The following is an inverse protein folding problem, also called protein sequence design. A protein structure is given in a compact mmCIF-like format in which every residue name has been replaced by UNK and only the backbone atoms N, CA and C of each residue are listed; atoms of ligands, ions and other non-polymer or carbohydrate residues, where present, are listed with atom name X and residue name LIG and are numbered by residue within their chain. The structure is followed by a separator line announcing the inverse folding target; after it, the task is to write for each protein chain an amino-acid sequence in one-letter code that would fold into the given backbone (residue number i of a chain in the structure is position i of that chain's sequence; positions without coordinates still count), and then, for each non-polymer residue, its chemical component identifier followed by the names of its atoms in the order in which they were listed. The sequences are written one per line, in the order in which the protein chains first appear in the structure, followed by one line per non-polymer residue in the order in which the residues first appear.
data_IF_331169585309
#
_entry.id   IF_331169585309
#
_cell.length_a   1.000
_cell.length_b   1.000
_cell.length_c   1.000
_cell.angle_alpha   90.00
_cell.angle_beta   90.00
_cell.angle_gamma   90.00
#
_symmetry.space_group_name_H-M   'P 1'
#
loop_
_entity.id
_entity.type
_entity.pdbx_description
1 polymer ?
#
# COMPACT_ATOMS: atom_id res chain seq x y z
N UNK A 1 17.52 -5.51 -3.69
CA UNK A 1 16.24 -4.79 -3.08
C UNK A 1 14.68 -4.82 -2.89
N UNK A 2 13.73 -5.59 -2.37
CA UNK A 2 12.61 -5.64 -2.75
C UNK A 2 11.41 -4.60 -2.10
N UNK A 3 11.54 -4.29 -2.99
CA UNK A 3 9.96 -2.95 -3.01
C UNK A 3 8.99 -3.63 -3.42
N UNK A 4 7.61 -3.58 -1.74
CA UNK A 4 6.53 -3.95 -1.92
C UNK A 4 5.53 -2.64 -1.14
N UNK A 5 4.31 -2.68 -1.83
CA UNK A 5 3.49 -1.78 -1.46
C UNK A 5 2.89 -1.79 -0.19
N UNK A 6 2.65 -0.56 0.69
CA UNK A 6 2.44 -0.46 2.01
C UNK A 6 0.90 -1.32 1.98
N UNK A 7 0.10 -0.69 0.53
CA UNK A 7 -1.28 -1.43 0.81
C UNK A 7 -1.66 -2.19 -0.81
N UNK A 8 -2.20 -3.02 -0.32
CA UNK A 8 -2.55 -3.98 -1.39
C UNK A 8 -4.04 -4.49 -1.37
N UNK A 9 -5.04 -4.63 -2.63
CA UNK A 9 -6.24 -5.18 -2.51
C UNK A 9 -6.07 -6.76 -2.79
N UNK A 10 -6.49 -7.44 -2.06
CA UNK A 10 -6.44 -9.00 -1.98
C UNK A 10 -7.53 -9.60 -1.42
N UNK A 11 -7.58 -10.92 -1.66
CA UNK A 11 -8.91 -11.49 -1.22
C UNK A 11 -9.03 -11.66 0.61
N UNK A 12 -9.80 -11.26 0.49
CA UNK A 12 -10.02 -11.80 2.31
C UNK A 12 -10.75 -12.51 2.75
N UNK A 13 -10.22 -14.02 3.57
CA UNK A 13 -10.90 -15.04 3.81
C UNK A 13 -11.77 -14.97 5.11
N UNK A 14 -12.04 -13.86 5.61
CA UNK A 14 -12.77 -13.48 6.66
C UNK A 14 -14.21 -14.26 6.21
N UNK A 15 -15.13 -14.94 6.94
CA UNK A 15 -16.16 -15.51 6.65
C UNK A 15 -17.24 -13.69 6.37
N UNK A 16 -16.65 -13.05 7.18
CA UNK A 16 -17.51 -11.46 7.07
C UNK A 16 -17.32 -10.66 5.78
N UNK A 17 -16.36 -10.99 5.30
CA UNK A 17 -16.00 -10.23 3.66
C UNK A 17 -15.93 -10.71 3.06
N UNK A 18 -15.32 -12.04 2.85
CA UNK A 18 -15.31 -13.11 1.62
C UNK A 18 -14.86 -11.96 0.27
N UNK A 19 -14.51 -11.24 -0.33
CA UNK A 19 -14.57 -9.94 -0.97
C UNK A 19 -12.75 -9.73 -1.38
N UNK A 20 -12.73 -9.18 -2.47
CA UNK A 20 -11.27 -8.45 -2.35
C UNK A 20 -11.25 -6.64 -1.65
N UNK A 21 -10.36 -6.87 -0.89
CA UNK A 21 -10.25 -5.41 0.13
C UNK A 21 -9.43 -4.84 0.40
N UNK A 22 -9.43 -3.68 0.32
CA UNK A 22 -7.64 -3.06 0.80
C UNK A 22 -7.01 -3.56 2.06
N UNK A 23 -5.92 -3.88 1.70
CA UNK A 23 -5.27 -4.60 3.14
C UNK A 23 -4.02 -3.52 3.40
N UNK A 24 -3.48 -3.55 4.53
CA UNK A 24 -2.44 -2.43 5.32
C UNK A 24 -1.28 -4.07 5.07
N UNK A 25 0.04 -3.58 4.24
CA UNK A 25 1.38 -4.42 4.44
C UNK A 25 1.83 -4.07 5.43
N UNK A 26 2.33 -4.98 6.39
CA UNK A 26 3.40 -4.68 7.48
C UNK A 26 4.81 -6.05 7.15
N UNK A 27 5.27 -5.81 7.36
CA UNK A 27 6.52 -6.89 7.91
C UNK A 27 6.57 -8.00 9.37
N UNK A 28 6.15 -9.06 8.91
CA UNK A 28 5.98 -9.83 10.18
C UNK A 28 7.31 -9.50 10.94
N UNK A 29 6.82 -9.66 12.49
CA UNK A 29 8.03 -9.68 13.73
C UNK A 29 8.21 -10.88 14.58
N UNK A 30 8.87 -11.71 14.85
CA UNK A 30 8.77 -12.55 15.58
C UNK A 30 8.37 -12.24 17.02
N UNK A 31 7.51 -12.52 17.81
CA UNK A 31 7.10 -12.21 19.10
C UNK A 31 8.27 -12.86 20.00
N UNK A 32 8.11 -12.30 21.76
CA UNK A 32 8.82 -12.83 22.74
C UNK A 32 8.40 -14.13 22.74
N UNK A 33 9.17 -15.02 22.88
CA UNK A 33 9.16 -16.56 23.35
C UNK A 33 8.40 -16.82 24.64
N UNK A 34 7.00 -17.78 24.84
CA UNK A 34 6.44 -18.18 25.64
C UNK A 34 7.86 -18.91 26.82
N UNK A 35 7.32 -18.85 27.91
CA UNK A 35 8.19 -19.67 29.16
C UNK A 35 7.10 -20.87 29.38
N UNK A 36 5.92 -20.72 29.81
CA UNK A 36 5.22 -21.38 29.61
C UNK A 36 4.49 -22.28 28.83
N UNK A 37 5.16 -22.67 27.77
CA UNK A 37 5.00 -23.47 26.56
C UNK A 37 5.49 -25.16 27.25
N UNK A 38 5.36 -26.30 26.41
CA UNK A 38 5.73 -27.25 26.79
C UNK A 38 7.09 -27.70 26.57
N UNK A 39 7.54 -27.57 25.14
CA UNK A 39 8.58 -27.50 24.97
C UNK A 39 9.59 -26.63 25.91
N UNK A 40 9.23 -25.59 26.38
CA UNK A 40 10.78 -24.76 26.88
C UNK A 40 10.37 -25.36 28.74
N UNK A 41 9.30 -25.40 29.27
CA UNK A 41 9.14 -26.04 30.62
C UNK A 41 9.96 -27.52 30.39
N UNK A 42 9.81 -28.76 29.25
CA UNK A 42 10.78 -29.45 29.12
C UNK A 42 12.07 -29.47 29.03
N UNK A 43 12.45 -28.41 28.19
CA UNK A 43 14.12 -27.89 28.02
C UNK A 43 14.69 -27.29 30.06
N UNK A 44 13.82 -26.57 30.45
CA UNK A 44 14.19 -26.18 31.62
C UNK A 44 14.45 -26.84 32.57
N UNK A 45 13.63 -27.58 32.56
CA UNK A 45 13.56 -29.12 33.59
C UNK A 45 14.28 -30.10 33.27
N UNK A 46 14.90 -30.31 32.38
CA UNK A 46 16.14 -30.51 31.73
C UNK A 46 17.48 -30.11 31.85
N UNK A 47 17.35 -28.87 31.69
CA UNK A 47 18.92 -28.11 31.93
C UNK A 47 18.92 -27.73 33.46
N UNK A 48 17.98 -28.08 33.91
CA UNK A 48 18.31 -28.54 35.67
C UNK A 48 19.46 -29.44 36.37
N UNK A 49 20.11 -28.90 37.32
CA UNK A 49 20.96 -29.75 38.24
C UNK A 49 22.46 -29.71 37.20
N UNK A 50 23.07 -30.57 37.54
CA UNK A 50 24.47 -31.01 37.05
C UNK A 50 24.38 -32.02 35.29
N UNK A 51 25.70 -31.01 34.71
CA UNK A 51 25.18 -31.63 33.14
C UNK A 51 26.05 -31.07 32.30
N UNK A 52 25.74 -30.02 32.48
CA UNK A 52 26.43 -28.75 30.88
C UNK A 52 24.94 -28.55 30.58
N UNK A 53 25.29 -28.58 29.06
CA UNK A 53 24.57 -28.55 28.14
C UNK A 53 23.99 -29.19 27.68
N UNK A 54 22.48 -29.72 27.99
CA UNK A 54 21.93 -31.11 27.73
C UNK A 54 21.17 -30.91 26.22
N UNK A 55 21.25 -30.53 25.31
CA UNK A 55 20.56 -30.24 23.92
C UNK A 55 21.51 -29.54 22.74
N UNK A 56 21.26 -29.72 21.26
CA UNK A 56 22.83 -29.33 20.86
C UNK A 56 22.29 -27.99 20.32
N UNK A 57 24.10 -27.33 20.72
CA UNK A 57 23.40 -26.16 19.92
C UNK A 57 23.66 -25.78 18.39
N UNK A 58 23.44 -25.23 17.80
CA UNK A 58 23.50 -25.07 15.82
C UNK A 58 24.88 -23.83 15.71
N UNK A 59 25.93 -24.51 15.26
CA UNK A 59 26.55 -22.97 15.14
C UNK A 59 27.06 -23.29 13.62
N UNK A 60 26.67 -24.40 12.65
CA UNK A 60 27.04 -24.33 10.90
C UNK A 60 25.85 -23.77 10.48
N UNK A 61 25.66 -22.41 10.55
CA UNK A 61 24.83 -21.52 9.70
C UNK A 61 25.67 -20.91 8.71
N UNK A 62 24.28 -21.94 7.34
CA UNK A 62 24.92 -21.48 5.65
C UNK A 62 24.14 -20.46 5.49
N UNK A 63 22.84 -20.40 5.96
CA UNK A 63 21.82 -19.16 5.10
C UNK A 63 22.32 -17.87 5.77
N UNK A 64 22.25 -16.39 4.61
CA UNK A 64 22.71 -15.46 4.93
C UNK A 64 21.11 -14.53 4.99
N UNK A 65 20.43 -14.98 4.51
CA UNK A 65 19.09 -14.75 4.35
C UNK A 65 18.34 -15.36 4.89
N UNK A 66 16.79 -14.31 5.11
CA UNK A 66 15.85 -15.23 6.16
C UNK A 66 14.31 -14.70 4.84
N UNK A 67 13.74 -15.97 4.95
CA UNK A 67 12.24 -15.42 3.86
C UNK A 67 11.54 -14.24 4.73
N UNK A 68 11.06 -13.25 3.74
CA UNK A 68 10.47 -12.03 4.02
C UNK A 68 9.14 -12.31 4.06
N UNK A 69 8.16 -12.78 5.50
CA UNK A 69 6.49 -13.11 5.60
C UNK A 69 6.11 -11.34 5.69
N UNK A 70 5.45 -11.15 4.69
CA UNK A 70 4.10 -10.20 5.01
C UNK A 70 3.23 -10.50 5.55
N UNK A 71 2.76 -9.22 6.86
CA UNK A 71 1.67 -9.68 7.40
C UNK A 71 0.78 -8.82 7.09
N UNK A 72 -0.71 -9.43 6.11
CA UNK A 72 -2.01 -8.78 5.37
C UNK A 72 -2.96 -8.77 6.85
N UNK A 73 -3.29 -6.94 6.69
CA UNK A 73 -4.13 -6.49 7.24
C UNK A 73 -5.49 -6.07 6.78
N UNK A 74 -6.41 -6.79 6.53
CA UNK A 74 -7.80 -6.25 6.60
C UNK A 74 -8.39 -4.87 6.90
N UNK A 75 -8.27 -3.66 6.29
CA UNK A 75 -9.01 -2.36 6.95
C UNK A 75 -10.69 -2.84 7.30
N UNK A 76 -11.10 -3.72 7.02
CA UNK A 76 -12.93 -3.72 7.26
C UNK A 76 -12.52 -4.85 8.47
N UNK A 77 -12.28 -6.24 8.40
CA UNK A 77 -12.80 -7.24 9.45
C UNK A 77 -11.42 -7.50 10.23
N UNK A 78 -10.21 -6.38 10.05
CA UNK A 78 -9.26 -6.83 10.95
C UNK A 78 -8.58 -8.36 10.94
N UNK A 79 -8.82 -8.70 9.86
CA UNK A 79 -8.28 -10.18 10.00
C UNK A 79 -7.26 -10.21 9.45
N UNK A 80 -6.25 -11.08 9.59
CA UNK A 80 -4.90 -11.11 9.52
C UNK A 80 -4.33 -12.21 8.30
N UNK A 81 -3.67 -12.07 7.35
CA UNK A 81 -3.16 -13.39 6.82
C UNK A 81 -1.52 -13.13 6.43
N UNK A 82 -1.14 -14.28 6.44
CA UNK A 82 1.04 -14.27 6.32
C UNK A 82 1.06 -14.65 5.31
N UNK A 83 1.43 -13.89 4.25
CA UNK A 83 1.92 -14.03 2.83
C UNK A 83 3.27 -14.33 2.47
N UNK A 84 4.22 -15.34 2.50
CA UNK A 84 5.56 -15.65 1.99
C UNK A 84 5.87 -15.11 1.19
N UNK A 85 7.39 -14.25 0.81
CA UNK A 85 7.44 -13.95 -0.61
C UNK A 85 8.92 -15.42 -0.57
N UNK A 86 8.36 -15.51 -1.89
CA UNK A 86 9.80 -16.96 -2.69
C UNK A 86 11.00 -16.33 -2.47
N UNK A 87 11.32 -15.31 -2.84
CA UNK A 87 12.71 -14.11 -2.87
C UNK A 87 13.53 -14.25 -1.33
N UNK A 88 14.72 -14.83 -1.69
CA UNK A 88 15.21 -14.60 0.15
C UNK A 88 15.54 -13.04 0.12
N UNK A 89 15.26 -11.77 0.27
CA UNK A 89 15.99 -10.94 0.33
C UNK A 89 16.70 -10.36 1.42
N UNK A 90 17.85 -9.58 2.01
CA UNK A 90 18.23 -9.13 2.79
C UNK A 90 16.83 -7.79 3.74
N UNK A 91 16.62 -6.90 2.70
CA UNK A 91 15.91 -5.20 2.72
C UNK A 91 14.98 -5.30 1.94
N UNK A 92 13.82 -5.24 2.73
CA UNK A 92 12.28 -5.12 2.23
C UNK A 92 11.92 -3.43 2.50
N UNK A 93 11.77 -3.12 1.27
CA UNK A 93 11.34 -1.27 2.12
C UNK A 93 9.45 -1.52 1.35
N UNK A 94 8.81 -0.79 2.23
CA UNK A 94 7.50 -0.52 2.18
C UNK A 94 7.17 1.05 1.77
N UNK A 95 6.44 0.75 -0.05
CA UNK A 95 6.73 2.20 -0.66
C UNK A 95 5.69 2.48 -0.62
N UNK A 96 4.83 3.79 -0.67
CA UNK A 96 3.54 4.43 -0.78
C UNK A 96 3.28 4.22 -2.19
N UNK A 97 2.14 3.32 -3.21
CA UNK A 97 1.95 3.61 -4.12
C UNK A 97 1.72 4.73 -4.33
N UNK A 98 2.22 5.69 -5.43
CA UNK A 98 2.22 6.16 -6.25
C UNK A 98 1.12 5.87 -7.52
N UNK A 99 -0.13 6.73 -7.07
CA UNK A 99 -1.30 6.40 -8.29
C UNK A 99 -0.35 7.48 -9.52
N UNK A 100 -0.32 6.67 -9.96
CA UNK A 100 0.19 7.20 -11.79
C UNK A 100 -0.72 8.51 -12.28
N UNK A 101 -0.21 9.22 -12.55
CA UNK A 101 -0.90 10.86 -13.69
C UNK A 101 -1.86 10.74 -14.26
N UNK A 102 -3.23 10.41 -13.89
CA UNK A 102 -4.16 10.22 -14.73
C UNK A 102 -4.83 11.76 -14.93
N UNK A 103 -4.65 12.12 -13.77
CA UNK A 103 -5.17 13.79 -13.63
C UNK A 103 -5.16 14.80 -14.62
N UNK A 104 -3.93 14.71 -15.19
CA UNK A 104 -3.03 15.24 -16.02
C UNK A 104 -3.64 15.65 -17.47
N UNK A 105 -3.59 14.78 -18.04
CA UNK A 105 -4.81 14.87 -19.41
C UNK A 105 -5.76 15.35 -19.20
N UNK A 106 -6.88 14.86 -18.46
CA UNK A 106 -8.02 15.50 -18.49
C UNK A 106 -8.70 16.83 -19.07
N UNK A 107 -7.66 17.57 -17.77
CA UNK A 107 -7.70 19.18 -17.96
C UNK A 107 -7.41 19.95 -18.84
N UNK A 108 -6.50 19.32 -19.89
CA UNK A 108 -6.03 19.67 -20.87
C UNK A 108 -6.88 19.76 -22.25
N UNK A 109 -7.60 18.79 -22.23
CA UNK A 109 -8.79 18.32 -23.20
C UNK A 109 -9.89 18.94 -22.72
N UNK A 110 -10.62 19.29 -21.83
CA UNK A 110 -11.75 19.74 -21.70
C UNK A 110 -11.21 21.54 -21.85
N UNK A 111 -10.36 21.75 -21.24
CA UNK A 111 -10.16 23.50 -21.41
C UNK A 111 -9.97 23.89 -23.56
N UNK A 112 -9.57 22.63 -23.98
CA UNK A 112 -9.32 22.86 -25.28
C UNK A 112 -10.19 22.97 -25.77
N UNK A 113 -10.95 21.91 -25.78
CA UNK A 113 -12.75 22.03 -26.48
C UNK A 113 -13.69 23.22 -25.65
N UNK A 114 -12.74 23.65 -24.49
CA UNK A 114 -14.13 25.04 -24.46
C UNK A 114 -13.38 25.76 -24.66
N UNK A 115 -12.80 26.37 -25.01
CA UNK A 115 -11.74 27.35 -26.18
C UNK A 115 -12.24 27.20 -27.40
N UNK A 116 -12.24 25.96 -28.05
CA UNK A 116 -12.39 25.89 -29.29
C UNK A 116 -14.09 26.29 -29.31
N UNK A 117 -14.66 25.84 -28.55
CA UNK A 117 -16.35 26.26 -28.79
C UNK A 117 -16.39 27.76 -28.34
N UNK A 118 -15.95 28.51 -27.78
CA UNK A 118 -16.13 30.16 -27.00
C UNK A 118 -15.75 30.65 -28.56
N UNK A 119 -14.19 30.26 -29.34
CA UNK A 119 -13.62 30.48 -30.53
C UNK A 119 -14.81 30.39 -31.60
N UNK A 120 -15.80 28.88 -31.52
CA UNK A 120 -16.76 29.18 -32.84
C UNK A 120 -17.82 29.92 -32.32
N UNK A 121 -18.29 30.35 -31.77
CA UNK A 121 -19.06 30.99 -30.79
C UNK A 121 -19.47 31.99 -30.92
N UNK A 122 -17.91 33.01 -31.13
CA UNK A 122 -17.03 34.24 -31.05
C UNK A 122 -17.61 34.31 -32.81
N UNK A 123 -16.86 33.38 -33.58
CA UNK A 123 -16.73 33.43 -35.02
C UNK A 123 -18.22 33.35 -35.15
N UNK A 124 -19.18 32.93 -35.00
CA UNK A 124 -20.34 32.79 -35.78
C UNK A 124 -21.07 33.97 -35.21
N UNK A 125 -20.42 35.06 -34.32
CA UNK A 125 -21.86 36.63 -34.01
C UNK A 125 -20.82 37.33 -34.94
N UNK A 126 -21.01 37.39 -35.97
CA UNK A 126 -20.89 38.96 -36.50
C UNK A 126 -22.15 39.19 -37.69
N UNK A 127 -23.22 39.72 -37.47
CA UNK A 127 -23.86 41.36 -37.88
C UNK A 127 -24.75 41.48 -37.47
N UNK A 128 -25.14 42.43 -36.96
CA UNK A 128 -26.37 43.54 -36.28
C UNK A 128 -26.16 42.93 -34.71
N UNK A 129 -25.51 43.76 -34.23
CA UNK A 129 -26.26 44.79 -33.41
C UNK A 129 -25.68 45.06 -31.99
N UNK A 130 -25.10 46.69 -31.78
CA UNK A 130 -25.24 46.98 -30.61
C UNK A 130 -23.47 47.46 -29.46
N UNK A 131 -23.17 48.32 -29.77
CA UNK A 131 -22.22 49.09 -28.99
C UNK A 131 -22.50 49.20 -27.68
N UNK A 132 -23.05 47.97 -26.83
CA UNK A 132 -23.21 47.99 -25.73
C UNK A 132 -22.65 47.39 -24.05
N UNK A 133 -22.16 45.71 -24.38
CA UNK A 133 -22.16 45.04 -23.89
C UNK A 133 -20.19 44.51 -23.16
N UNK A 134 -19.11 45.51 -23.63
CA UNK A 134 -18.22 45.76 -23.31
C UNK A 134 -17.83 46.33 -22.25
N UNK A 135 -18.32 47.24 -21.58
CA UNK A 135 -18.68 47.38 -20.45
C UNK A 135 -18.96 46.70 -19.15
N UNK A 136 -19.64 45.99 -19.51
CA UNK A 136 -20.42 45.02 -17.99
C UNK A 136 -19.57 43.88 -17.91
N UNK A 137 -18.25 43.70 -18.88
CA UNK A 137 -17.52 42.25 -18.40
C UNK A 137 -16.39 42.25 -17.76
N UNK A 138 -16.04 43.45 -17.71
CA UNK A 138 -14.52 43.88 -16.55
C UNK A 138 -14.77 44.32 -15.25
N UNK A 139 -15.81 44.28 -15.31
CA UNK A 139 -16.26 44.70 -13.43
C UNK A 139 -16.44 43.61 -12.39
N UNK A 140 -16.27 41.59 -13.42
CA UNK A 140 -16.95 40.85 -12.43
C UNK A 140 -15.28 40.43 -12.53
N UNK A 141 -13.99 40.69 -13.06
CA UNK A 141 -12.73 39.72 -12.88
C UNK A 141 -11.87 41.21 -12.30
N UNK A 142 -12.04 41.57 -11.05
CA UNK A 142 -11.34 42.38 -10.11
C UNK A 142 -12.30 41.89 -8.73
#
# INVERSE_FOLDING_TARGET
MVNVPKTKKTYCKSKECRKHTLHKVTQYKKGKDSLAAQGKRRYDRKQSGYGGQTKPVFHKKAKTTKKIVLRLQCQGCKHVSQHPIKVGASTLRLVETRRGKEHLCFKHVIHGILLCLLYFIWSSLNLQDCNGILLNLLSFFF
#
